data_IF_314356882463
#
_entry.id   IF_314356882463
#
_cell.length_a   1.000
_cell.length_b   1.000
_cell.length_c   1.000
_cell.angle_alpha   90.00
_cell.angle_beta   90.00
_cell.angle_gamma   90.00
#
_symmetry.space_group_name_H-M   'P 1'
#
loop_
_entity.id
_entity.type
_entity.pdbx_description
1 polymer ?
#
# COMPACT_ATOMS: atom_id res chain seq x y z
N UNK A 1 -44.61 -21.89 6.06
CA UNK A 1 -43.50 -21.65 5.45
C UNK A 1 -43.08 -19.95 6.26
N UNK A 2 -42.04 -20.52 7.32
CA UNK A 2 -41.14 -19.32 7.15
C UNK A 2 -40.11 -18.56 6.62
N UNK A 3 -40.60 -17.66 6.25
CA UNK A 3 -39.56 -16.79 5.46
C UNK A 3 -38.44 -16.67 6.35
N UNK A 4 -37.01 -17.09 6.18
CA UNK A 4 -35.75 -16.88 6.50
C UNK A 4 -35.37 -15.70 5.54
N UNK A 5 -35.57 -14.46 5.79
CA UNK A 5 -34.50 -13.36 5.50
C UNK A 5 -33.15 -13.44 5.90
N UNK A 6 -32.51 -13.07 4.78
CA UNK A 6 -30.71 -13.46 4.58
C UNK A 6 -30.18 -12.33 5.49
N UNK A 7 -30.50 -12.24 6.66
CA UNK A 7 -29.91 -10.55 7.57
C UNK A 7 -29.99 -11.01 8.93
N UNK A 8 -29.05 -12.22 9.22
CA UNK A 8 -28.91 -12.45 10.78
C UNK A 8 -27.39 -11.98 10.75
N UNK A 9 -26.93 -11.06 11.95
CA UNK A 9 -25.94 -10.81 12.25
C UNK A 9 -25.79 -11.95 13.26
N UNK A 10 -24.64 -13.10 13.24
CA UNK A 10 -24.77 -14.34 14.07
C UNK A 10 -23.55 -13.71 15.37
N UNK A 11 -23.28 -13.25 16.16
CA UNK A 11 -22.88 -13.38 17.43
C UNK A 11 -21.81 -14.25 17.75
N UNK A 12 -20.65 -13.95 17.26
CA UNK A 12 -19.49 -15.33 17.71
C UNK A 12 -18.09 -13.89 17.80
N UNK A 13 -18.08 -14.38 18.91
CA UNK A 13 -16.46 -13.38 18.88
C UNK A 13 -15.74 -14.58 19.50
N UNK A 14 -15.04 -14.88 18.18
CA UNK A 14 -13.69 -15.34 17.17
C UNK A 14 -12.63 -14.54 17.75
N UNK A 15 -11.33 -14.62 19.14
CA UNK A 15 -10.97 -13.44 19.09
C UNK A 15 -9.86 -13.35 18.03
N UNK A 16 -9.40 -11.85 17.72
CA UNK A 16 -8.28 -11.53 16.56
C UNK A 16 -7.22 -12.86 16.48
N UNK A 17 -7.45 -13.75 15.76
CA UNK A 17 -5.93 -14.28 15.47
C UNK A 17 -4.93 -13.18 15.10
N UNK A 18 -3.89 -13.42 15.87
CA UNK A 18 -2.72 -12.41 15.15
C UNK A 18 -2.08 -13.68 14.42
N UNK A 19 -2.62 -13.89 13.27
CA UNK A 19 -1.49 -14.42 12.39
C UNK A 19 -0.01 -13.37 12.16
N UNK A 20 0.97 -14.15 12.43
CA UNK A 20 2.40 -13.88 12.17
C UNK A 20 1.91 -13.43 10.86
N UNK A 21 2.77 -11.92 10.48
CA UNK A 21 2.87 -11.95 8.83
C UNK A 21 4.19 -12.93 8.26
N UNK A 22 3.75 -13.88 7.85
CA UNK A 22 4.60 -15.04 7.07
C UNK A 22 4.38 -14.03 5.79
N UNK A 23 5.39 -14.34 4.78
CA UNK A 23 5.86 -13.25 3.21
C UNK A 23 4.87 -13.95 2.26
N UNK A 24 3.88 -13.29 2.47
CA UNK A 24 2.59 -13.17 1.29
C UNK A 24 2.53 -12.19 0.35
N UNK A 25 2.30 -12.48 -1.37
CA UNK A 25 1.87 -11.76 -1.71
C UNK A 25 1.42 -10.00 -1.07
N UNK A 26 1.85 -9.11 -0.89
CA UNK A 26 1.82 -8.10 -0.11
C UNK A 26 0.86 -7.21 -0.88
N UNK A 27 1.03 -6.94 -1.94
CA UNK A 27 0.38 -6.08 -2.79
C UNK A 27 -1.52 -6.53 -2.46
N UNK A 28 -2.17 -7.88 -2.07
CA UNK A 28 -2.85 -7.91 -2.05
C UNK A 28 -3.62 -7.58 -0.78
N UNK A 29 -2.70 -6.61 -0.03
CA UNK A 29 -2.69 -5.83 1.35
C UNK A 29 -3.33 -5.03 1.17
N UNK A 30 -3.11 -3.81 -0.31
CA UNK A 30 -4.04 -3.16 -0.85
C UNK A 30 -5.21 -3.69 -1.06
N UNK A 31 -6.33 -2.93 -0.10
CA UNK A 31 -7.68 -2.93 0.04
C UNK A 31 -8.25 -2.56 -1.05
N UNK A 32 -9.49 -3.13 -1.59
CA UNK A 32 -10.15 -1.97 -2.75
C UNK A 32 -10.67 -0.78 -2.19
N UNK A 33 -11.02 -0.78 -0.82
CA UNK A 33 -11.25 0.54 0.40
C UNK A 33 -10.10 1.53 0.51
N UNK A 34 -9.19 1.19 0.67
CA UNK A 34 -7.85 2.17 0.07
C UNK A 34 -7.87 2.97 -0.97
N UNK A 35 -7.69 1.78 -2.02
CA UNK A 35 -7.93 2.80 -3.47
C UNK A 35 -9.14 3.58 -3.58
N UNK A 36 -10.22 3.23 -3.11
CA UNK A 36 -11.28 4.31 -3.37
C UNK A 36 -10.64 5.22 -2.64
N UNK A 37 -10.42 5.38 -1.25
CA UNK A 37 -10.12 6.73 -0.57
C UNK A 37 -9.51 7.42 -1.52
N UNK A 38 -8.31 7.06 -1.65
CA UNK A 38 -7.04 7.68 -3.01
C UNK A 38 -7.80 8.25 -4.14
N UNK A 39 -8.46 7.31 -4.78
CA UNK A 39 -9.55 7.62 -6.11
C UNK A 39 -10.30 8.89 -5.43
N UNK A 40 -11.03 9.20 -4.21
CA UNK A 40 -12.08 9.69 -3.74
C UNK A 40 -11.26 11.41 -3.56
N UNK A 41 -10.21 10.70 -2.75
CA UNK A 41 -9.20 12.24 -2.94
C UNK A 41 -8.74 12.71 -4.41
N UNK A 42 -8.92 12.25 -5.19
CA UNK A 42 -8.26 12.66 -6.56
C UNK A 42 -9.70 13.18 -7.19
N UNK A 43 -11.00 13.49 -6.60
CA UNK A 43 -12.29 13.94 -7.15
C UNK A 43 -12.92 13.35 -7.95
N UNK A 44 -12.35 11.51 -8.23
CA UNK A 44 -12.91 10.32 -9.09
C UNK A 44 -14.41 9.94 -8.69
N UNK A 45 -15.35 10.34 -9.60
CA UNK A 45 -16.92 10.23 -9.27
C UNK A 45 -17.37 8.59 -9.05
N UNK A 46 -16.62 7.81 -10.32
CA UNK A 46 -17.18 6.67 -10.52
C UNK A 46 -16.19 5.60 -10.94
N UNK A 47 -15.67 4.62 -10.44
CA UNK A 47 -14.40 3.43 -10.54
C UNK A 47 -14.97 2.09 -11.01
N UNK A 48 -13.93 1.74 -11.96
CA UNK A 48 -14.55 0.41 -12.59
C UNK A 48 -14.21 -0.53 -11.84
N UNK A 49 -14.36 -1.76 -12.03
CA UNK A 49 -14.09 -3.24 -10.93
C UNK A 49 -12.42 -3.49 -11.47
N UNK A 50 -12.05 -3.37 -12.49
CA UNK A 50 -10.36 -3.43 -13.38
C UNK A 50 -9.89 -2.82 -12.60
N UNK A 51 -9.98 -1.59 -12.39
CA UNK A 51 -9.10 -0.51 -11.43
C UNK A 51 -8.34 -0.87 -10.38
N UNK A 52 -9.35 -1.95 -9.77
CA UNK A 52 -8.69 -2.01 -7.94
C UNK A 52 -7.05 -2.77 -8.65
N UNK A 53 -6.91 -4.23 -9.72
CA UNK A 53 -5.57 -4.56 -9.90
C UNK A 53 -5.01 -3.94 -10.64
N UNK A 54 -5.55 -3.28 -11.49
CA UNK A 54 -4.61 -2.13 -12.52
C UNK A 54 -3.79 -1.12 -11.24
N UNK A 55 -4.33 -0.74 -10.08
CA UNK A 55 -3.40 0.63 -9.55
C UNK A 55 -2.54 0.07 -8.58
N UNK A 56 -2.98 -1.74 -7.98
CA UNK A 56 -2.12 -2.47 -7.63
C UNK A 56 -1.02 -2.52 -8.38
N UNK A 57 -1.03 -2.81 -9.51
CA UNK A 57 0.50 -3.10 -10.43
C UNK A 57 1.15 -1.83 -10.28
N UNK A 58 0.78 -0.51 -10.99
CA UNK A 58 1.49 0.18 -10.86
C UNK A 58 2.20 0.85 -9.70
N UNK A 59 1.33 0.28 -8.17
CA UNK A 59 1.67 0.94 -7.10
C UNK A 59 3.21 -0.01 -7.06
N UNK A 60 3.13 -0.86 -7.19
CA UNK A 60 3.92 -2.29 -6.95
C UNK A 60 5.50 -1.62 -8.09
N UNK A 61 4.99 -1.39 -8.82
CA UNK A 61 5.78 -0.44 -10.31
C UNK A 61 6.78 0.54 -9.39
N UNK A 62 5.58 1.32 -8.89
CA UNK A 62 6.13 3.06 -8.40
C UNK A 62 7.51 2.56 -7.35
N UNK A 63 6.76 1.67 -6.15
CA UNK A 63 7.60 1.03 -4.90
C UNK A 63 8.76 0.54 -5.41
N UNK A 64 8.80 -0.52 -6.38
CA UNK A 64 10.33 -0.93 -6.71
C UNK A 64 11.00 -0.19 -7.55
N UNK A 65 10.66 0.73 -8.16
CA UNK A 65 11.46 1.94 -8.69
C UNK A 65 12.79 2.67 -7.43
N UNK A 66 11.48 3.38 -6.66
CA UNK A 66 11.93 4.05 -5.87
C UNK A 66 12.88 3.24 -4.25
N UNK A 67 12.57 1.97 -4.33
CA UNK A 67 13.17 1.27 -3.13
C UNK A 67 14.31 0.73 -3.86
N UNK A 68 14.45 0.21 -5.05
CA UNK A 68 15.73 0.32 -5.76
C UNK A 68 16.92 1.53 -5.82
N UNK A 69 16.51 2.40 -5.54
CA UNK A 69 17.14 3.72 -5.63
C UNK A 69 17.64 3.88 -4.04
N UNK A 70 16.40 3.69 -3.53
CA UNK A 70 16.85 4.16 -1.65
C UNK A 70 17.74 3.36 -1.40
N UNK A 71 18.25 1.78 -1.58
CA UNK A 71 18.85 0.89 -1.61
C UNK A 71 20.11 1.06 -2.12
N UNK A 72 20.62 1.74 -3.77
CA UNK A 72 21.42 1.60 -3.88
C UNK A 72 22.59 3.10 -2.96
N UNK A 73 21.47 3.97 -2.78
CA UNK A 73 21.97 5.16 -1.53
C UNK A 73 22.45 4.43 -0.08
N UNK A 74 21.94 3.45 0.01
CA UNK A 74 22.33 2.89 1.43
C UNK A 74 23.38 2.15 1.20
N UNK A 75 23.41 1.57 0.19
CA UNK A 75 24.63 0.47 -0.18
C UNK A 75 26.09 1.03 -0.19
N UNK A 76 25.78 2.58 -1.43
CA UNK A 76 26.86 3.35 -1.49
C UNK A 76 27.16 4.22 0.29
N UNK A 77 26.69 4.10 0.91
CA UNK A 77 26.70 5.16 2.38
C UNK A 77 27.32 3.52 3.17
N UNK A 78 27.24 2.24 2.99
CA UNK A 78 27.83 1.24 3.27
C UNK A 78 27.03 1.03 4.58
N UNK A 79 25.73 1.53 4.82
CA UNK A 79 24.68 1.43 5.68
C UNK A 79 24.12 -0.28 5.99
N UNK A 80 23.39 -0.82 6.63
CA UNK A 80 22.46 -2.18 6.36
C UNK A 80 21.22 -1.25 6.82
N UNK A 81 20.85 -0.21 6.90
CA UNK A 81 19.30 -0.01 7.59
C UNK A 81 19.09 1.58 6.92
N UNK A 82 18.28 1.39 5.62
CA UNK A 82 17.33 2.23 4.53
C UNK A 82 17.02 3.65 5.86
N UNK A 83 17.92 5.02 5.68
CA UNK A 83 17.32 5.97 6.37
C UNK A 83 16.04 6.79 5.60
N UNK A 84 15.11 7.59 6.20
CA UNK A 84 14.52 8.55 5.05
C UNK A 84 15.06 9.20 4.67
N UNK A 85 16.63 10.10 4.36
CA UNK A 85 17.25 10.60 3.43
C UNK A 85 17.30 9.96 2.21
N UNK A 86 17.63 8.35 2.11
CA UNK A 86 17.82 7.67 1.34
C UNK A 86 16.54 8.04 -0.24
N UNK A 87 15.82 7.43 0.62
CA UNK A 87 14.20 8.14 0.02
C UNK A 87 13.67 8.59 -0.31
N UNK A 88 14.29 9.73 0.24
CA UNK A 88 13.78 11.43 -0.11
C UNK A 88 14.96 11.44 -1.19
N UNK A 89 16.17 11.58 -1.55
CA UNK A 89 17.06 11.54 -2.97
C UNK A 89 16.99 10.02 -3.75
N UNK A 90 16.15 9.13 -3.87
CA UNK A 90 15.36 8.28 -4.39
C UNK A 90 14.27 9.05 -5.11
N UNK A 91 13.24 9.55 -4.11
CA UNK A 91 12.39 10.47 -4.86
C UNK A 91 12.95 11.85 -5.86
N UNK A 92 13.55 12.61 -5.27
CA UNK A 92 14.20 13.62 -6.16
C UNK A 92 14.74 13.46 -7.05
N UNK A 93 15.77 12.58 -7.35
CA UNK A 93 16.40 11.76 -8.30
C UNK A 93 15.23 11.91 -9.62
N UNK A 94 13.89 10.95 -8.97
CA UNK A 94 13.01 10.62 -10.16
C UNK A 94 11.71 11.95 -10.25
N UNK A 95 12.43 13.32 -10.08
CA UNK A 95 11.32 14.06 -9.68
C UNK A 95 10.27 14.40 -8.85
N UNK A 96 10.19 13.49 -7.94
CA UNK A 96 9.44 13.65 -6.94
C UNK A 96 9.51 14.07 -5.86
N UNK A 97 10.47 15.26 -5.66
CA UNK A 97 10.96 15.92 -4.22
C UNK A 97 9.71 16.05 -3.13
N UNK A 98 9.84 15.01 -1.75
CA UNK A 98 9.32 15.12 -0.75
C UNK A 98 9.53 16.06 0.28
N UNK A 99 8.73 16.75 1.14
CA UNK A 99 9.42 17.68 2.15
C UNK A 99 8.94 17.06 3.43
N UNK A 100 9.50 17.59 4.09
CA UNK A 100 9.15 17.01 5.64
C UNK A 100 10.04 16.02 6.43
N UNK A 101 10.89 15.60 5.80
CA UNK A 101 11.52 13.94 6.19
C UNK A 101 13.04 14.38 6.35
N UNK A 102 13.56 15.55 6.24
CA UNK A 102 14.91 16.03 6.88
C UNK A 102 15.50 15.93 8.39
N UNK A 103 15.21 15.84 9.37
CA UNK A 103 15.33 15.26 10.52
C UNK A 103 16.08 13.82 11.14
#
# INVERSE_FOLDING_TARGET
MSGRGKGGKGLGKGGAKRHMKVLRDSIQGITKHAIRRLARRGGVKRISGLIYEETKGVLKIFLENVICDAVTYTEHARRKTVTAMDVVYALERQGRTLYGFGG
#
